data_IF_607558656003
#
_entry.id   IF_607558656003
#
_cell.length_a   1.000
_cell.length_b   1.000
_cell.length_c   1.000
_cell.angle_alpha   90.00
_cell.angle_beta   90.00
_cell.angle_gamma   90.00
#
_symmetry.space_group_name_H-M   'P 1'
#
loop_
_entity.id
_entity.type
_entity.pdbx_description
1 polymer ?
#
# COMPACT_ATOMS: atom_id res chain seq x y z
N UNK A 1 -12.39 13.47 -8.25
CA UNK A 1 -12.35 13.30 -6.74
C UNK A 1 -11.90 11.73 -6.55
N UNK A 2 -10.79 11.48 -7.17
CA UNK A 2 -9.61 10.50 -7.37
C UNK A 2 -9.13 9.16 -6.08
N UNK A 3 -9.62 10.21 -4.59
CA UNK A 3 -8.86 9.73 -3.94
C UNK A 3 -9.51 8.75 -3.11
N UNK A 4 -10.64 9.03 -3.05
CA UNK A 4 -12.02 8.07 -2.37
C UNK A 4 -11.73 6.97 -3.11
N UNK A 5 -11.41 6.40 -4.58
CA UNK A 5 -11.21 4.96 -4.97
C UNK A 5 -10.18 4.22 -4.39
N UNK A 6 -9.38 4.93 -3.46
CA UNK A 6 -8.46 3.63 -2.77
C UNK A 6 -9.09 3.64 -1.02
N UNK A 7 -10.43 3.99 -1.18
CA UNK A 7 -11.16 3.41 -0.23
C UNK A 7 -12.34 2.91 -0.32
N UNK A 8 -12.44 2.50 -1.82
CA UNK A 8 -13.35 1.44 -2.32
C UNK A 8 -12.98 0.22 -1.44
N UNK A 9 -14.07 -0.96 -0.51
CA UNK A 9 -14.00 -1.68 -0.68
C UNK A 9 -13.81 -2.92 -1.60
N UNK A 10 -12.56 -3.32 -1.69
CA UNK A 10 -12.11 -4.42 -2.67
C UNK A 10 -12.57 -5.38 -1.61
N UNK A 11 -13.79 -6.17 -1.98
CA UNK A 11 -14.14 -8.19 -1.70
C UNK A 11 -12.62 -8.77 -1.97
N UNK A 12 -11.85 -8.58 -1.29
CA UNK A 12 -10.52 -9.50 -1.61
C UNK A 12 -10.82 -11.30 -1.78
N UNK A 13 -11.93 -11.49 -1.08
CA UNK A 13 -12.41 -13.05 -1.04
C UNK A 13 -13.30 -13.06 -2.39
N UNK A 14 -13.97 -12.10 -2.82
CA UNK A 14 -14.98 -12.51 -4.04
C UNK A 14 -13.88 -12.67 -5.16
N UNK A 15 -12.83 -11.52 -5.21
CA UNK A 15 -11.61 -11.51 -6.16
C UNK A 15 -10.69 -12.97 -6.00
N UNK A 16 -10.89 -13.49 -5.23
CA UNK A 16 -9.72 -14.84 -4.86
C UNK A 16 -10.56 -16.15 -5.50
N UNK A 17 -12.33 -15.99 -5.24
CA UNK A 17 -12.90 -16.77 -5.38
C UNK A 17 -13.60 -16.95 -6.90
N UNK A 18 -13.35 -15.79 -7.79
CA UNK A 18 -13.30 -15.70 -9.16
C UNK A 18 -11.92 -15.31 -9.82
N UNK A 19 -11.01 -16.01 -9.32
CA UNK A 19 -9.85 -15.20 -9.80
C UNK A 19 -9.34 -16.49 -10.76
N UNK A 20 -9.46 -16.35 -12.25
CA UNK A 20 -9.36 -17.58 -13.23
C UNK A 20 -7.67 -18.48 -13.42
N UNK A 21 -6.84 -17.99 -12.55
CA UNK A 21 -5.48 -18.77 -12.32
C UNK A 21 -4.78 -18.61 -11.17
N UNK A 22 -3.99 -19.11 -10.34
CA UNK A 22 -2.82 -18.74 -9.61
C UNK A 22 -2.08 -17.43 -9.39
N UNK A 23 -1.70 -17.35 -11.06
CA UNK A 23 -1.12 -15.73 -10.84
C UNK A 23 -1.70 -14.73 -10.34
N UNK A 24 -3.22 -14.42 -10.68
CA UNK A 24 -3.66 -13.72 -10.39
C UNK A 24 -4.28 -13.44 -8.68
N UNK A 25 -4.65 -14.46 -8.12
CA UNK A 25 -4.70 -15.13 -7.08
C UNK A 25 -3.53 -14.43 -6.20
N UNK A 26 -2.23 -14.73 -6.38
CA UNK A 26 -1.17 -13.74 -6.10
C UNK A 26 -1.07 -12.60 -6.36
N UNK A 27 -1.47 -12.06 -7.62
CA UNK A 27 -1.41 -10.58 -7.76
C UNK A 27 -2.56 -9.77 -6.92
N UNK A 28 -3.34 -10.66 -6.61
CA UNK A 28 -5.05 -10.32 -5.80
C UNK A 28 -4.36 -9.68 -4.13
N UNK A 29 -4.04 -11.00 -3.89
CA UNK A 29 -3.25 -11.37 -2.44
C UNK A 29 -2.26 -9.98 -2.53
N UNK A 30 -0.90 -9.58 -2.79
CA UNK A 30 0.11 -8.39 -3.01
C UNK A 30 -0.64 -7.48 -3.00
N UNK A 31 -1.58 -6.93 -4.24
CA UNK A 31 -2.09 -6.20 -4.25
C UNK A 31 -2.78 -5.66 -2.95
N UNK A 32 -3.56 -6.55 -2.51
CA UNK A 32 -4.03 -6.19 -0.99
C UNK A 32 -2.95 -5.19 -0.07
N UNK A 33 -1.66 -5.59 -0.09
CA UNK A 33 -0.97 -4.99 0.87
C UNK A 33 -0.27 -3.96 0.50
N UNK A 34 -0.55 -3.48 -1.01
CA UNK A 34 -0.01 -2.43 -1.32
C UNK A 34 -0.74 -1.24 -0.27
N UNK A 35 -1.32 -1.06 -0.10
CA UNK A 35 -1.56 0.25 1.22
C UNK A 35 -1.12 0.32 1.83
N UNK A 36 -0.37 -0.72 2.57
CA UNK A 36 0.21 -0.95 3.75
C UNK A 36 1.91 -0.68 3.33
N UNK A 37 1.63 -1.12 2.13
CA UNK A 37 3.87 -1.06 1.48
C UNK A 37 3.82 0.55 1.53
N UNK A 38 2.48 1.11 0.70
CA UNK A 38 2.61 2.46 0.95
C UNK A 38 3.03 3.76 2.05
N UNK A 39 2.20 3.22 2.77
CA UNK A 39 1.95 3.69 4.57
C UNK A 39 3.33 3.71 4.90
N UNK A 40 4.06 2.39 4.68
CA UNK A 40 5.99 2.27 5.21
C UNK A 40 6.84 2.84 4.45
N UNK A 41 6.92 3.60 2.91
CA UNK A 41 7.27 4.09 2.37
C UNK A 41 7.31 5.64 2.86
N UNK A 42 5.90 6.05 3.39
CA UNK A 42 5.63 7.21 3.56
C UNK A 42 6.59 7.71 4.88
N UNK A 43 6.53 6.53 5.84
CA UNK A 43 6.72 6.50 7.51
C UNK A 43 8.41 6.53 7.08
N UNK A 44 8.98 5.36 6.16
CA UNK A 44 10.35 5.87 5.85
C UNK A 44 11.01 7.07 5.55
N UNK A 45 10.22 8.07 4.61
CA UNK A 45 10.49 9.25 3.98
C UNK A 45 10.63 10.15 5.21
N UNK A 46 9.32 10.03 6.00
CA UNK A 46 8.98 10.89 6.98
C UNK A 46 10.08 10.82 7.96
N UNK A 47 10.49 9.62 8.57
CA UNK A 47 11.47 9.53 9.70
C UNK A 47 13.22 9.76 9.02
N UNK A 48 13.33 9.56 7.44
CA UNK A 48 14.67 10.19 6.98
C UNK A 48 14.59 11.32 6.92
N UNK A 49 13.52 12.10 6.35
CA UNK A 49 13.36 13.42 6.74
C UNK A 49 13.89 14.37 7.79
N UNK A 50 13.02 13.90 8.93
CA UNK A 50 13.53 14.28 10.10
C UNK A 50 14.70 13.82 11.02
N UNK A 51 15.36 12.59 10.50
CA UNK A 51 16.73 12.40 10.83
C UNK A 51 17.52 13.65 10.38
N UNK A 52 17.50 13.71 9.10
CA UNK A 52 18.31 15.01 8.12
C UNK A 52 18.11 16.18 8.74
N UNK A 53 16.44 16.51 9.52
CA UNK A 53 16.80 18.28 10.53
C UNK A 53 17.49 18.01 11.55
N UNK A 54 17.52 16.88 12.31
CA UNK A 54 18.41 16.83 13.29
C UNK A 54 20.21 16.84 12.77
N UNK A 55 20.30 16.10 11.91
CA UNK A 55 21.66 16.02 11.52
C UNK A 55 22.39 17.55 11.54
N UNK A 56 21.37 18.41 10.55
CA UNK A 56 21.67 19.84 10.19
C UNK A 56 20.81 20.42 11.49
N UNK A 57 20.91 20.76 12.73
CA UNK A 57 21.31 21.42 13.82
C UNK A 57 20.21 22.52 13.69
N UNK A 58 18.98 22.63 13.50
CA UNK A 58 17.95 23.66 13.76
C UNK A 58 17.08 22.84 14.83
#
# INVERSE_FOLDING_TARGET
MYIISLFQKVDVAEKLKTAPDSSYQIGVLIGSFLPFVVLVGIAYWMYNRAKKRDKNGY
#
